data_IF_195825579125
#
_entry.id   IF_195825579125
#
_cell.length_a   1.000
_cell.length_b   1.000
_cell.length_c   1.000
_cell.angle_alpha   90.00
_cell.angle_beta   90.00
_cell.angle_gamma   90.00
#
_symmetry.space_group_name_H-M   'P 1'
#
loop_
_entity.id
_entity.type
_entity.pdbx_description
1 polymer ?
#
# COMPACT_ATOMS: atom_id res chain seq x y z
N UNK A 1 19.81 -1.30 -16.25
CA UNK A 1 18.64 -1.00 -16.67
C UNK A 1 18.17 0.59 -17.05
N UNK A 2 18.20 1.19 -18.30
CA UNK A 2 17.12 2.15 -18.48
C UNK A 2 16.53 2.70 -18.00
N UNK A 3 16.23 3.96 -17.55
CA UNK A 3 14.74 4.90 -17.15
C UNK A 3 13.68 5.04 -17.77
N UNK A 4 14.04 4.70 -19.12
CA UNK A 4 13.04 3.94 -19.99
C UNK A 4 12.48 3.07 -20.06
N UNK A 5 13.32 1.80 -19.54
CA UNK A 5 12.72 0.25 -20.02
C UNK A 5 11.46 0.22 -19.68
N UNK A 6 10.49 -0.32 -20.48
CA UNK A 6 9.32 -0.28 -20.60
C UNK A 6 8.58 -0.98 -19.30
N UNK A 7 9.54 -1.73 -18.96
CA UNK A 7 8.99 -3.18 -17.79
C UNK A 7 9.20 -2.33 -16.48
N UNK A 8 10.13 -1.42 -16.29
CA UNK A 8 10.25 -0.66 -15.12
C UNK A 8 9.33 0.60 -14.63
N UNK A 9 8.78 1.10 -16.04
CA UNK A 9 8.19 2.45 -15.92
C UNK A 9 6.57 1.64 -15.70
N UNK A 10 6.23 0.37 -16.64
CA UNK A 10 5.25 -0.27 -16.15
C UNK A 10 4.99 -0.32 -14.65
N UNK A 11 6.03 -0.92 -14.08
CA UNK A 11 6.29 -1.43 -12.46
C UNK A 11 6.31 -0.35 -11.83
N UNK A 12 6.69 0.98 -11.78
CA UNK A 12 6.50 1.86 -11.12
C UNK A 12 4.88 2.59 -11.21
N UNK A 13 4.34 2.45 -12.61
CA UNK A 13 3.27 2.82 -12.50
C UNK A 13 1.63 2.11 -12.12
N UNK A 14 2.06 0.56 -11.66
CA UNK A 14 1.27 -0.59 -11.45
C UNK A 14 1.52 -0.12 -9.99
N UNK A 15 2.12 -0.02 -9.28
CA UNK A 15 2.55 0.27 -7.84
C UNK A 15 1.76 1.23 -7.66
N UNK A 16 1.97 2.55 -7.70
CA UNK A 16 1.52 4.02 -8.17
C UNK A 16 -0.43 3.98 -8.00
N UNK A 17 -0.58 2.85 -9.12
CA UNK A 17 -1.79 3.20 -9.29
C UNK A 17 -2.73 2.46 -8.17
N UNK A 18 -2.08 1.05 -8.05
CA UNK A 18 -2.52 -0.04 -6.95
C UNK A 18 -2.74 0.71 -5.42
N UNK A 19 -1.96 1.58 -5.23
CA UNK A 19 -1.49 2.22 -4.09
C UNK A 19 -2.52 3.57 -4.11
N UNK A 20 -2.50 4.02 -5.26
CA UNK A 20 -4.12 5.36 -4.84
C UNK A 20 -5.64 4.41 -4.83
N UNK A 21 -5.68 3.15 -5.47
CA UNK A 21 -6.79 2.96 -5.17
C UNK A 21 -6.38 2.17 -3.91
N UNK A 22 -5.78 1.39 -2.96
CA UNK A 22 -5.77 1.27 -2.09
C UNK A 22 -6.56 2.73 -1.14
N UNK A 23 -5.78 3.80 -1.02
CA UNK A 23 -6.21 4.70 -0.31
C UNK A 23 -7.63 5.25 -0.38
N UNK A 24 -8.13 5.34 -1.95
CA UNK A 24 -9.59 5.42 -2.08
C UNK A 24 -10.04 4.37 -1.31
N UNK A 25 -10.13 3.50 -1.70
CA UNK A 25 -11.06 2.31 -1.03
C UNK A 25 -10.99 2.46 0.47
N UNK A 26 -9.81 2.38 1.43
CA UNK A 26 -9.47 3.20 2.57
C UNK A 26 -10.25 3.99 3.08
N UNK A 27 -10.55 5.11 2.38
CA UNK A 27 -11.17 6.49 2.35
C UNK A 27 -12.63 6.03 2.73
N UNK A 28 -13.32 5.31 1.57
CA UNK A 28 -14.46 5.11 0.87
C UNK A 28 -15.12 3.64 2.07
N UNK A 29 -14.04 2.82 2.64
CA UNK A 29 -14.91 2.24 3.89
C UNK A 29 -14.98 2.93 5.15
N UNK A 30 -13.63 4.24 5.12
CA UNK A 30 -14.13 4.83 6.72
C UNK A 30 -15.52 5.85 6.41
N UNK A 31 -15.85 6.76 5.30
CA UNK A 31 -17.09 7.17 5.10
C UNK A 31 -17.96 6.07 5.03
N UNK A 32 -18.16 4.79 4.74
CA UNK A 32 -19.29 4.17 4.97
C UNK A 32 -19.73 3.59 5.86
N UNK A 33 -18.54 3.32 6.70
CA UNK A 33 -18.74 2.37 8.22
C UNK A 33 -18.99 3.66 9.29
N UNK A 34 -18.27 4.84 9.04
CA UNK A 34 -18.16 6.06 10.32
C UNK A 34 -19.37 6.60 10.64
N UNK A 35 -20.92 6.24 9.67
CA UNK A 35 -22.03 7.15 9.38
C UNK A 35 -23.11 6.35 10.82
N UNK A 36 -22.38 4.96 11.11
CA UNK A 36 -22.99 3.82 11.72
C UNK A 36 -22.71 3.02 12.91
N UNK A 37 -21.48 3.55 13.50
CA UNK A 37 -20.71 3.55 14.74
C UNK A 37 -20.53 3.58 15.69
N UNK A 38 -20.49 3.15 16.57
CA UNK A 38 -20.14 3.30 18.20
C UNK A 38 -18.77 4.15 18.59
N UNK A 39 -18.31 5.00 19.37
CA UNK A 39 -18.41 5.83 19.59
C UNK A 39 -16.60 5.23 19.99
N UNK A 40 -16.48 3.92 20.59
CA UNK A 40 -15.16 3.26 20.21
C UNK A 40 -14.64 2.68 18.89
N UNK A 41 -15.59 1.99 18.01
CA UNK A 41 -15.41 1.51 16.83
C UNK A 41 -15.34 2.62 15.74
N UNK A 42 -15.56 4.05 16.02
CA UNK A 42 -15.27 5.30 15.50
C UNK A 42 -13.75 5.54 15.53
N UNK A 43 -13.53 5.50 16.84
CA UNK A 43 -11.65 5.50 17.38
C UNK A 43 -11.14 4.65 16.39
N UNK A 44 -11.19 3.71 17.03
CA UNK A 44 -10.64 2.70 15.82
C UNK A 44 -10.43 2.62 14.20
N UNK A 45 -11.19 2.99 13.80
CA UNK A 45 -11.61 3.00 12.84
C UNK A 45 -10.89 4.44 12.06
N UNK A 46 -10.72 5.51 12.74
CA UNK A 46 -10.15 6.75 12.53
C UNK A 46 -8.40 6.59 12.94
N UNK A 47 -8.13 5.74 13.54
CA UNK A 47 -6.66 5.80 13.86
C UNK A 47 -6.02 4.48 12.74
N UNK A 48 -7.01 3.44 12.20
CA UNK A 48 -6.54 2.84 11.31
C UNK A 48 -6.87 3.68 9.53
N UNK A 49 -7.46 4.26 9.60
CA UNK A 49 -7.66 4.82 8.12
C UNK A 49 -6.37 6.06 8.07
N UNK A 50 -6.00 6.77 8.86
CA UNK A 50 -5.14 7.56 9.29
C UNK A 50 -3.45 6.89 9.03
N UNK A 51 -3.05 5.68 9.56
CA UNK A 51 -2.31 5.00 9.83
C UNK A 51 -2.05 4.01 8.14
N UNK A 52 -3.30 3.78 7.84
CA UNK A 52 -3.15 3.54 6.24
C UNK A 52 -2.98 4.58 4.69
N UNK A 53 -3.90 5.12 5.34
CA UNK A 53 -3.36 6.15 4.01
C UNK A 53 -1.71 6.82 4.70
N UNK A 54 -1.08 7.19 5.59
CA UNK A 54 0.51 7.18 5.79
C UNK A 54 1.16 6.65 5.10
N UNK A 55 0.99 4.65 5.82
CA UNK A 55 1.88 4.14 4.94
C UNK A 55 1.59 4.02 3.27
N UNK A 56 0.05 4.25 2.56
CA UNK A 56 0.05 4.00 1.15
C UNK A 56 1.02 5.20 0.50
N UNK A 57 1.35 6.35 1.82
CA UNK A 57 1.65 7.77 1.11
C UNK A 57 3.08 7.52 0.89
N UNK A 58 3.49 6.54 2.05
CA UNK A 58 4.89 6.26 1.78
C UNK A 58 5.53 5.69 0.89
N UNK A 59 4.53 4.45 0.45
CA UNK A 59 4.69 3.56 -0.96
C UNK A 59 4.81 4.48 -2.66
N UNK A 60 3.87 5.72 -2.25
CA UNK A 60 3.72 6.10 -3.37
C UNK A 60 4.74 7.12 -3.82
N UNK A 61 5.55 7.95 -2.26
CA UNK A 61 6.69 8.28 -2.08
C UNK A 61 8.04 7.71 -2.52
N UNK A 62 8.17 6.48 -2.02
CA UNK A 62 9.34 5.61 -2.63
C UNK A 62 9.00 4.86 -4.35
N UNK A 63 8.05 4.46 -4.81
CA UNK A 63 7.64 4.46 -6.12
C UNK A 63 8.45 5.56 -6.47
N UNK A 64 7.92 6.96 -6.10
CA UNK A 64 8.24 8.46 -7.27
C UNK A 64 9.78 8.33 -7.33
N UNK A 65 10.17 9.08 -6.15
CA UNK A 65 11.93 9.19 -5.69
C UNK A 65 12.42 7.76 -6.03
N UNK A 66 11.52 6.55 -6.61
CA UNK A 66 13.02 5.63 -6.80
C UNK A 66 13.73 4.88 -5.84
N UNK A 67 13.41 5.14 -4.47
CA UNK A 67 13.89 4.62 -3.46
C UNK A 67 13.75 3.66 -2.35
N UNK A 68 15.08 2.58 -2.32
CA UNK A 68 15.13 1.39 -2.64
C UNK A 68 14.94 1.52 -0.81
N UNK A 69 15.16 1.89 0.36
CA UNK A 69 15.06 2.13 1.70
C UNK A 69 13.49 2.30 2.03
N UNK A 70 12.80 3.59 1.44
CA UNK A 70 11.50 3.57 1.23
C UNK A 70 10.40 2.47 0.79
N UNK A 71 11.03 1.67 -0.57
CA UNK A 71 10.30 0.40 -1.07
C UNK A 71 10.30 -0.89 -0.51
N UNK A 72 11.36 -0.58 0.40
CA UNK A 72 11.30 -1.87 1.63
C UNK A 72 10.67 -2.02 2.42
N UNK A 73 10.75 -0.61 3.17
CA UNK A 73 9.84 -0.60 4.18
C UNK A 73 8.48 -0.12 4.14
N UNK A 74 8.32 -0.21 2.89
CA UNK A 74 6.80 -0.14 2.55
C UNK A 74 5.95 -1.55 1.95
N UNK A 75 7.04 -2.55 1.45
CA UNK A 75 6.77 -3.70 1.54
C UNK A 75 7.06 -4.23 2.72
N UNK A 76 7.26 -4.44 3.69
CA UNK A 76 7.73 -4.67 5.13
C UNK A 76 6.27 -4.23 5.19
N UNK A 77 6.31 -3.03 5.33
CA UNK A 77 4.50 -2.95 6.24
C UNK A 77 3.46 -3.32 5.84
N UNK A 78 3.13 -3.20 4.34
CA UNK A 78 2.09 -4.30 3.58
C UNK A 78 2.15 -5.45 4.30
N UNK A 79 3.32 -6.63 4.47
CA UNK A 79 3.52 -7.72 5.04
C UNK A 79 2.28 -7.41 6.09
N UNK A 80 2.80 -7.03 7.31
CA UNK A 80 2.37 -6.44 8.38
C UNK A 80 1.37 -5.94 7.83
N UNK A 81 0.49 -5.48 7.37
CA UNK A 81 -0.95 -5.40 7.47
C UNK A 81 -1.43 -6.50 6.94
N UNK A 82 -0.75 -6.90 5.95
CA UNK A 82 -1.66 -8.35 5.37
C UNK A 82 -1.86 -9.17 6.82
N UNK A 83 -1.02 -9.40 7.32
CA UNK A 83 -0.68 -10.42 8.76
C UNK A 83 -1.92 -9.65 9.85
N UNK A 84 -1.86 -8.21 10.02
CA UNK A 84 -2.85 -8.06 11.08
C UNK A 84 -4.24 -8.00 10.40
N UNK A 85 -4.31 -7.76 9.11
CA UNK A 85 -5.55 -7.87 8.51
C UNK A 85 -6.56 -8.78 8.44
N UNK A 86 -5.97 -9.76 8.47
CA UNK A 86 -6.17 -11.54 8.80
C UNK A 86 -6.50 -11.90 10.24
N UNK A 87 -6.51 -10.86 10.85
CA UNK A 87 -7.55 -10.78 12.19
C UNK A 87 -7.98 -9.98 12.30
N UNK A 88 -8.40 -9.17 11.29
CA UNK A 88 -9.57 -8.10 11.23
C UNK A 88 -10.91 -8.10 9.93
N UNK A 89 -11.20 -9.73 10.17
CA UNK A 89 -12.14 -10.37 9.18
C UNK A 89 -13.24 -9.79 8.44
N UNK A 90 -14.07 -8.54 8.80
CA UNK A 90 -14.89 -7.75 8.30
C UNK A 90 -14.55 -6.94 6.86
N UNK A 91 -13.83 -6.21 7.08
CA UNK A 91 -13.44 -4.75 6.20
C UNK A 91 -12.25 -5.36 5.16
N UNK A 92 -11.32 -6.43 4.91
CA UNK A 92 -10.28 -6.73 4.19
C UNK A 92 -10.20 -7.74 3.21
N UNK A 93 -11.62 -8.34 3.09
CA UNK A 93 -12.07 -9.62 2.22
C UNK A 93 -12.25 -9.43 0.77
N UNK A 94 -12.30 -8.09 0.55
CA UNK A 94 -12.68 -7.47 -1.10
C UNK A 94 -11.27 -7.42 -1.39
N UNK A 95 -9.89 -6.55 -0.52
CA UNK A 95 -8.64 -6.28 -1.11
C UNK A 95 -7.77 -7.58 -0.95
N UNK A 96 -7.42 -8.50 -0.35
CA UNK A 96 -6.69 -9.34 -0.31
C UNK A 96 -5.72 -9.82 -1.51
N UNK A 97 -6.07 -10.11 -2.31
CA UNK A 97 -5.44 -10.67 -3.68
C UNK A 97 -4.73 -9.16 -4.55
N UNK A 98 -5.20 -7.49 -4.07
CA UNK A 98 -4.57 -6.47 -4.67
C UNK A 98 -3.10 -6.25 -3.53
N UNK A 99 -3.70 -6.69 -2.31
CA UNK A 99 -2.68 -6.28 -1.28
C UNK A 99 -1.31 -7.33 -1.58
N UNK A 100 -1.95 -8.64 -1.98
CA UNK A 100 -0.54 -9.60 -2.38
C UNK A 100 0.42 -9.29 -3.43
N UNK A 101 -1.02 -8.98 -4.68
CA UNK A 101 -0.10 -8.14 -5.99
C UNK A 101 1.22 -7.10 -5.51
N UNK A 102 0.67 -6.35 -4.66
CA UNK A 102 0.98 -5.23 -4.49
C UNK A 102 2.14 -5.20 -3.62
N UNK A 103 2.28 -6.42 -2.80
CA UNK A 103 3.52 -6.48 -2.00
C UNK A 103 4.74 -7.31 -3.00
N UNK A 104 4.48 -8.28 -4.03
CA UNK A 104 5.40 -8.76 -5.06
C UNK A 104 6.30 -7.55 -5.91
N UNK A 105 5.11 -6.40 -6.20
CA UNK A 105 5.51 -5.82 -7.28
C UNK A 105 6.11 -4.99 -6.56
N UNK A 106 5.67 -4.15 -5.13
CA UNK A 106 7.10 -4.02 -4.51
C UNK A 106 8.33 -4.55 -3.98
N UNK A 107 8.41 -5.38 -4.05
CA UNK A 107 9.78 -5.75 -3.87
C UNK A 107 10.31 -6.35 -5.30
N UNK A 108 9.87 -6.81 -6.25
CA UNK A 108 10.40 -6.54 -7.05
C UNK A 108 11.00 -5.30 -7.76
N UNK A 109 10.28 -4.35 -7.65
CA UNK A 109 10.75 -2.77 -8.07
C UNK A 109 11.66 -2.73 -7.14
N UNK A 110 11.62 -2.75 -5.68
CA UNK A 110 12.59 -2.54 -4.72
C UNK A 110 13.98 -3.05 -5.32
N UNK A 111 14.05 -4.49 -5.47
CA UNK A 111 15.02 -5.07 -6.36
C UNK A 111 15.75 -4.07 -7.30
N UNK A 112 14.93 -4.04 -8.38
CA UNK A 112 15.02 -3.48 -9.54
C UNK A 112 15.94 -1.73 -9.33
N UNK A 113 15.29 -1.21 -8.42
CA UNK A 113 15.60 0.16 -7.91
C UNK A 113 17.01 -0.26 -7.33
N UNK A 114 17.25 -0.90 -6.71
CA UNK A 114 18.89 -1.51 -5.96
C UNK A 114 20.11 -2.09 -6.95
N UNK A 115 19.34 -2.75 -7.77
CA UNK A 115 20.11 -3.22 -9.28
C UNK A 115 20.58 -1.78 -10.05
N UNK A 116 19.69 -0.48 -9.99
CA UNK A 116 20.02 0.56 -11.18
C UNK A 116 21.31 1.29 -10.66
N UNK A 117 20.98 1.48 -9.25
CA UNK A 117 22.12 2.70 -8.79
C UNK A 117 23.33 2.21 -7.51
N UNK A 118 23.30 0.60 -7.71
CA UNK A 118 24.05 -0.24 -6.90
C UNK A 118 24.72 -1.30 -8.12
#
# INVERSE_FOLDING_TARGET
>A
MSREDPVFLSLKWSIVIITLVNIVYTLYIFFLYFKNTSRERSVRLIIWTIAGVLFFSLGLIGAFKEDFTLMLIFGIVLILNLILGFFQTEIYKGSLLLYVILIVLTFIFAYFVHKKYN
#
